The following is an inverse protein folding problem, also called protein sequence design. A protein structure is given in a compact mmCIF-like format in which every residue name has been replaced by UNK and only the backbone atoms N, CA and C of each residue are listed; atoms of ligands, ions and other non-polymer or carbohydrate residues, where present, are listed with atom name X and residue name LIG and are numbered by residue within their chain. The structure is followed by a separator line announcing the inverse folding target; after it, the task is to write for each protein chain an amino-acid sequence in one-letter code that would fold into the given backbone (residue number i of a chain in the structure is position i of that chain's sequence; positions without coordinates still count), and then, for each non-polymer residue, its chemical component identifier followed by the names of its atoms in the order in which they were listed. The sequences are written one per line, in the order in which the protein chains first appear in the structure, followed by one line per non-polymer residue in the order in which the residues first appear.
data_IF_242102300129
#
_entry.id   IF_242102300129
#
_cell.length_a   1.000
_cell.length_b   1.000
_cell.length_c   1.000
_cell.angle_alpha   90.00
_cell.angle_beta   90.00
_cell.angle_gamma   90.00
#
_symmetry.space_group_name_H-M   'P 1'
#
loop_
_entity.id
_entity.type
_entity.pdbx_description
1 polymer ?
#
# COMPACT_ATOMS: atom_id res chain seq x y z
N UNK A 1 8.85 15.37 12.67
CA UNK A 1 8.85 13.90 12.72
C UNK A 1 7.25 13.24 12.71
N UNK A 2 6.89 12.44 11.63
CA UNK A 2 5.31 11.49 11.52
C UNK A 2 5.52 10.72 12.52
N UNK A 3 3.86 10.54 13.38
CA UNK A 3 3.85 9.59 14.00
C UNK A 3 3.69 8.32 13.61
N UNK A 4 3.43 7.98 12.24
CA UNK A 4 3.44 7.36 11.12
C UNK A 4 4.96 6.40 11.39
N UNK A 5 5.82 7.12 10.94
CA UNK A 5 6.98 6.75 10.42
C UNK A 5 8.12 6.30 11.98
N UNK A 6 7.69 6.69 12.59
CA UNK A 6 8.04 6.49 14.23
C UNK A 6 7.41 5.13 14.64
N UNK A 7 6.02 4.82 14.27
CA UNK A 7 5.45 3.43 14.73
C UNK A 7 5.32 2.27 13.79
N UNK A 8 6.34 2.73 12.33
CA UNK A 8 6.48 1.56 11.84
C UNK A 8 8.08 1.16 11.87
N UNK A 9 9.02 1.95 12.46
CA UNK A 9 10.00 2.32 12.78
C UNK A 9 10.38 0.71 13.80
N UNK A 10 9.31 1.49 14.80
CA UNK A 10 8.65 0.46 16.28
C UNK A 10 9.05 -0.72 15.39
N UNK A 11 8.02 -1.24 14.72
CA UNK A 11 7.25 -1.70 14.35
C UNK A 11 8.55 -2.82 13.68
N UNK A 12 9.34 -2.72 12.77
CA UNK A 12 10.63 -3.07 12.37
C UNK A 12 11.73 -3.25 13.27
N UNK A 13 11.87 -2.53 14.07
CA UNK A 13 12.81 -2.83 15.55
C UNK A 13 12.52 -3.76 15.96
N UNK A 14 11.05 -4.54 16.17
CA UNK A 14 10.59 -5.09 17.11
C UNK A 14 10.46 -6.64 16.50
N UNK A 15 10.36 -6.63 15.19
CA UNK A 15 9.94 -8.03 14.83
C UNK A 15 10.92 -8.38 12.91
N UNK A 16 11.64 -7.18 12.71
CA UNK A 16 13.17 -7.28 12.17
C UNK A 16 12.30 -6.66 10.32
N UNK A 17 13.04 -7.09 9.76
CA UNK A 17 12.80 -6.80 8.12
C UNK A 17 12.15 -8.12 7.81
N UNK A 18 10.52 -8.81 8.15
CA UNK A 18 10.26 -9.33 7.49
C UNK A 18 9.98 -9.50 6.42
N UNK A 19 10.74 -10.48 5.43
CA UNK A 19 10.59 -10.14 3.71
C UNK A 19 9.19 -10.64 3.43
N UNK A 20 8.32 -9.99 2.80
CA UNK A 20 7.32 -9.78 2.14
C UNK A 20 7.00 -11.07 1.39
N UNK A 21 7.78 -12.23 1.45
CA UNK A 21 7.66 -13.81 0.64
C UNK A 21 7.07 -14.19 1.80
N UNK A 22 6.52 -14.28 2.56
CA UNK A 22 5.54 -15.15 2.73
C UNK A 22 3.98 -14.99 3.13
N UNK A 23 3.25 -13.70 2.65
CA UNK A 23 1.58 -13.05 2.57
C UNK A 23 1.98 -13.36 0.96
N UNK A 24 2.89 -13.13 -0.04
CA UNK A 24 2.77 -13.30 -1.60
C UNK A 24 2.77 -14.70 -1.76
N UNK A 25 3.53 -15.54 -1.51
CA UNK A 25 3.34 -17.26 -1.88
C UNK A 25 3.02 -17.70 -2.97
N UNK A 26 1.25 -17.00 -2.40
CA UNK A 26 0.19 -17.80 -3.30
C UNK A 26 0.06 -16.51 -4.91
N UNK A 27 0.88 -15.73 -4.95
CA UNK A 27 0.51 -14.74 -6.34
C UNK A 27 1.94 -14.68 -7.06
N UNK A 28 0.66 -15.36 -9.23
CA UNK A 28 2.24 -14.94 -9.54
C UNK A 28 2.68 -13.60 -9.88
N UNK A 29 3.79 -13.41 -9.80
CA UNK A 29 4.52 -11.57 -10.22
C UNK A 29 4.94 -11.92 -11.52
N UNK A 30 4.36 -10.72 -12.10
CA UNK A 30 4.64 -11.00 -13.68
C UNK A 30 5.21 -9.34 -13.87
N UNK A 31 5.99 -9.10 -14.67
CA UNK A 31 6.87 -7.92 -14.89
C UNK A 31 6.21 -7.66 -16.49
N UNK A 32 5.46 -6.39 -16.23
CA UNK A 32 4.47 -5.84 -17.44
C UNK A 32 4.24 -4.32 -17.38
N UNK A 33 4.94 -3.29 -18.33
CA UNK A 33 4.94 -2.20 -17.83
C UNK A 33 3.83 -1.58 -18.74
N UNK A 34 3.40 -2.39 -19.80
CA UNK A 34 2.27 -1.86 -20.81
C UNK A 34 1.13 -1.46 -20.69
N UNK A 35 0.95 -2.42 -18.99
CA UNK A 35 -0.63 -2.52 -18.22
C UNK A 35 -0.69 -2.07 -16.95
N UNK A 36 0.47 -1.06 -16.56
CA UNK A 36 1.03 -0.73 -15.19
C UNK A 36 -0.27 0.25 -14.47
N UNK A 37 -1.01 1.05 -15.31
CA UNK A 37 -1.75 1.69 -15.03
C UNK A 37 -2.94 1.22 -14.74
N UNK A 38 -3.53 0.04 -15.60
CA UNK A 38 -4.89 -0.25 -15.26
C UNK A 38 -4.87 -1.79 -14.34
N UNK A 39 -3.22 -2.66 -14.18
CA UNK A 39 -2.92 -3.07 -13.06
C UNK A 39 -3.11 -2.35 -11.89
N UNK A 40 -2.46 -0.89 -11.63
CA UNK A 40 -2.70 -0.73 -10.34
C UNK A 40 -4.15 0.18 -10.17
N UNK A 41 -5.16 0.12 -11.23
CA UNK A 41 -6.62 0.48 -11.09
C UNK A 41 -6.92 -0.53 -10.66
N UNK A 42 -7.22 -2.14 -11.31
CA UNK A 42 -7.83 -3.19 -10.65
C UNK A 42 -7.29 -3.73 -9.81
N UNK A 43 -6.25 -3.46 -9.03
CA UNK A 43 -5.32 -3.59 -8.11
C UNK A 43 -6.07 -2.74 -6.70
N UNK A 44 -6.78 -1.24 -6.83
CA UNK A 44 -7.28 -0.95 -5.97
C UNK A 44 -8.40 -0.82 -5.50
N UNK A 45 -9.51 -1.31 -6.84
CA UNK A 45 -10.63 -1.03 -6.82
C UNK A 45 -11.52 -2.62 -7.20
N UNK A 46 -10.58 -3.28 -7.65
CA UNK A 46 -10.98 -5.06 -7.99
C UNK A 46 -10.92 -5.81 -7.16
N UNK A 47 -9.47 -5.60 -6.38
CA UNK A 47 -8.33 -6.47 -5.76
C UNK A 47 -8.22 -7.64 -6.51
N UNK A 48 -7.40 -7.29 -7.57
CA UNK A 48 -6.89 -8.35 -8.72
C UNK A 48 -6.08 -9.40 -8.17
N UNK A 49 -6.49 -10.92 -8.97
CA UNK A 49 -5.91 -12.16 -8.32
C UNK A 49 -4.38 -12.40 -8.75
N UNK A 50 -3.93 -11.25 -9.49
CA UNK A 50 -2.28 -11.20 -10.28
C UNK A 50 -1.95 -9.82 -9.36
N UNK A 51 -0.69 -10.41 -9.17
CA UNK A 51 0.56 -8.95 -8.49
C UNK A 51 1.07 -8.81 -9.89
N UNK A 52 0.76 -7.98 -10.55
CA UNK A 52 1.59 -7.63 -11.73
C UNK A 52 2.00 -6.23 -11.59
N UNK A 53 3.67 -6.12 -11.74
CA UNK A 53 4.79 -4.86 -11.32
C UNK A 53 4.98 -4.42 -12.99
N UNK A 54 5.32 -3.08 -12.94
CA UNK A 54 5.37 -2.05 -11.73
C UNK A 54 3.78 -1.51 -11.15
N UNK A 55 2.58 -2.26 -11.69
CA UNK A 55 1.46 -1.34 -11.11
C UNK A 55 0.88 -1.77 -9.73
N UNK A 56 1.12 -2.90 -9.09
CA UNK A 56 0.69 -3.27 -7.92
C UNK A 56 2.05 -2.28 -6.94
N UNK A 57 3.25 -2.12 -7.21
CA UNK A 57 3.76 -1.14 -6.36
C UNK A 57 3.65 0.38 -6.61
N UNK A 58 2.53 0.73 -7.66
CA UNK A 58 1.93 2.05 -7.89
C UNK A 58 0.80 2.53 -6.78
N UNK A 59 0.09 0.99 -6.87
CA UNK A 59 -1.36 0.94 -5.99
C UNK A 59 -0.81 0.66 -4.63
N UNK A 60 0.16 0.00 -4.05
CA UNK A 60 0.32 -0.12 -2.86
C UNK A 60 0.80 1.22 -2.08
N UNK A 61 1.28 2.13 -2.81
CA UNK A 61 1.96 2.97 -2.46
C UNK A 61 0.64 4.52 -2.69
N UNK A 62 -0.27 4.36 -3.03
CA UNK A 62 -1.04 4.80 -3.22
C UNK A 62 -2.21 4.67 -1.91
N UNK A 63 -2.34 3.46 -1.89
CA UNK A 63 -3.08 2.94 -0.79
C UNK A 63 -2.32 3.09 0.72
N UNK A 64 -0.92 2.94 0.58
CA UNK A 64 -0.29 3.39 1.99
C UNK A 64 -0.56 4.87 2.26
N UNK A 65 -0.23 6.02 1.31
CA UNK A 65 -0.37 7.46 1.42
C UNK A 65 -2.01 8.11 1.72
N UNK A 66 -3.01 6.68 1.18
CA UNK A 66 -4.28 7.27 1.78
C UNK A 66 -4.67 6.46 3.25
N UNK A 67 -4.26 5.74 3.41
CA UNK A 67 -4.04 5.12 4.90
C UNK A 67 -3.62 6.18 5.72
N UNK A 68 -2.66 6.30 5.47
CA UNK A 68 -1.79 7.43 6.24
C UNK A 68 -2.38 8.68 6.68
N UNK A 69 -2.65 9.32 5.52
CA UNK A 69 -3.88 10.63 5.58
C UNK A 69 -5.24 10.39 6.54
N UNK A 70 -5.45 9.16 6.13
CA UNK A 70 -7.42 8.62 6.74
C UNK A 70 -6.26 8.50 8.77
N UNK A 71 -5.37 7.98 9.06
CA UNK A 71 -5.53 7.61 10.26
C UNK A 71 -4.51 8.19 10.88
N UNK A 72 -3.88 9.12 10.13
CA UNK A 72 -2.86 10.28 10.89
C UNK A 72 -3.01 12.30 10.58
N UNK A 73 -3.75 12.04 9.82
CA UNK A 73 -3.37 13.30 9.00
C UNK A 73 -2.41 14.13 8.49
N UNK A 74 -2.01 12.96 7.97
CA UNK A 74 -0.92 13.36 6.84
C UNK A 74 -1.18 13.93 5.47
N UNK A 75 0.05 14.50 5.00
CA UNK A 75 -0.66 14.83 3.83
C UNK A 75 -0.13 13.69 2.45
N UNK A 76 -1.48 13.59 1.66
CA UNK A 76 -1.50 12.41 0.71
C UNK A 76 -0.24 12.38 0.12
N UNK A 77 0.26 13.82 -0.86
CA UNK A 77 1.10 14.03 -1.63
C UNK A 77 2.35 14.22 -0.76
N UNK A 78 2.67 14.27 0.11
CA UNK A 78 3.74 14.17 0.46
C UNK A 78 4.59 12.84 0.82
N UNK A 79 3.36 12.32 1.14
CA UNK A 79 3.88 10.80 1.59
C UNK A 79 4.05 9.71 0.25
N UNK A 80 3.68 10.37 -0.68
CA UNK A 80 3.95 9.55 -2.30
C UNK A 80 5.03 10.12 -2.83
N UNK A 81 5.58 11.81 -1.78
CA UNK A 81 6.75 11.55 -2.49
C UNK A 81 7.81 11.09 -1.47
N UNK A 82 7.53 10.68 -0.53
CA UNK A 82 8.99 10.32 0.34
C UNK A 82 9.40 8.81 -0.14
N UNK A 83 10.75 8.81 0.00
CA UNK A 83 11.49 7.83 -1.03
C UNK A 83 11.77 6.61 0.24
N UNK A 84 11.15 7.13 1.52
CA UNK A 84 11.29 6.06 2.65
C UNK A 84 9.87 5.19 2.72
N UNK A 85 8.71 5.98 1.87
CA UNK A 85 7.46 5.20 1.92
C UNK A 85 7.38 3.89 2.03
N UNK A 86 8.11 2.93 1.30
CA UNK A 86 8.26 1.76 1.03
C UNK A 86 9.67 0.79 1.54
N UNK A 87 10.62 1.78 2.20
CA UNK A 87 12.07 1.47 3.30
C UNK A 87 12.38 0.89 2.72
N UNK A 88 12.69 1.07 1.13
CA UNK A 88 13.78 0.04 0.34
C UNK A 88 13.18 -1.07 -0.55
N UNK A 89 12.14 -1.43 0.52
CA UNK A 89 11.38 -2.92 0.21
C UNK A 89 10.80 -3.44 -0.79
N UNK A 90 10.53 -2.38 -1.87
CA UNK A 90 9.62 -2.66 -3.30
C UNK A 90 11.29 -1.89 -4.34
N UNK A 91 11.52 -2.86 -4.91
CA UNK A 91 12.66 -2.41 -6.40
C UNK A 91 11.56 -1.85 -7.44
N UNK A 92 10.79 -2.01 -7.12
CA UNK A 92 9.96 -1.46 -8.32
C UNK A 92 9.14 0.32 -7.96
N UNK A 93 8.82 0.50 -6.40
CA UNK A 93 8.38 1.43 -6.21
C UNK A 93 9.12 2.72 -6.83
N UNK A 94 8.27 3.66 -7.29
CA UNK A 94 8.80 5.42 -7.48
C UNK A 94 8.31 6.52 -6.82
N UNK A 95 8.92 7.16 -5.98
CA UNK A 95 8.06 8.37 -5.87
C UNK A 95 7.50 9.09 -6.60
N UNK A 96 6.29 10.10 -6.48
CA UNK A 96 5.15 10.56 -7.23
C UNK A 96 6.23 11.69 -7.70
N UNK A 97 7.15 12.22 -7.09
CA UNK A 97 7.94 13.04 -7.91
C UNK A 97 8.79 12.39 -9.15
N UNK A 98 9.33 10.94 -9.37
CA UNK A 98 10.02 10.46 -10.09
C UNK A 98 8.89 9.75 -11.19
N UNK A 99 7.80 9.55 -11.07
CA UNK A 99 6.78 9.33 -11.70
C UNK A 99 5.02 9.89 -11.72
N UNK A 100 5.38 11.09 -11.70
CA UNK A 100 3.93 11.73 -11.56
C UNK A 100 2.94 11.87 -12.75
N UNK A 101 3.46 11.20 -13.93
CA UNK A 101 2.73 10.86 -14.98
C UNK A 101 1.67 9.51 -14.64
N UNK A 102 2.42 8.80 -14.15
CA UNK A 102 1.38 7.52 -14.13
C UNK A 102 0.75 7.52 -12.84
N UNK A 103 1.48 8.26 -11.40
CA UNK A 103 0.22 8.86 -10.10
C UNK A 103 -0.98 8.94 -10.86
N UNK A 104 -0.69 10.28 -11.53
CA UNK A 104 -1.87 11.36 -11.95
C UNK A 104 -2.73 10.28 -13.13
N UNK A 105 -2.33 9.47 -13.79
CA UNK A 105 -3.12 8.75 -14.63
C UNK A 105 -3.97 7.44 -13.67
N UNK A 106 -3.25 7.19 -12.82
CA UNK A 106 -4.24 6.36 -11.37
C UNK A 106 -5.35 6.90 -10.95
N UNK A 107 -4.78 8.21 -10.24
CA UNK A 107 -5.57 9.22 -9.66
C UNK A 107 -7.07 9.66 -10.53
N UNK A 108 -6.93 9.81 -11.42
CA UNK A 108 -8.10 10.07 -12.67
C UNK A 108 -8.99 9.02 -12.85
N UNK A 109 -8.92 7.80 -12.63
CA UNK A 109 -9.18 6.76 -12.59
C UNK A 109 -10.26 6.04 -10.79
N UNK A 110 -9.11 6.56 -10.19
CA UNK A 110 -9.24 5.76 -8.59
C UNK A 110 -9.60 7.11 -7.54
N UNK A 111 -10.60 7.77 -7.53
CA UNK A 111 -10.94 8.76 -6.90
C UNK A 111 -10.51 8.83 -5.11
N UNK A 112 -9.47 9.30 -5.03
CA UNK A 112 -9.27 9.54 -3.87
C UNK A 112 -10.40 9.02 -2.24
N UNK A 113 -10.16 8.15 -1.38
CA UNK A 113 -11.48 7.68 -0.63
C UNK A 113 -12.60 6.85 -1.23
N UNK A 114 -12.09 6.33 -2.44
CA UNK A 114 -12.81 5.16 -3.73
C UNK A 114 -12.21 3.69 -3.15
N UNK A 115 -11.06 4.00 -2.72
CA UNK A 115 -10.16 2.61 -2.65
C UNK A 115 -11.16 1.51 -2.06
N UNK A 116 -11.14 0.49 -2.67
CA UNK A 116 -12.15 -0.42 -2.59
C UNK A 116 -11.48 -1.30 -0.86
N UNK A 117 -11.49 -1.33 0.04
CA UNK A 117 -10.57 -1.81 1.28
C UNK A 117 -11.40 -3.18 1.46
N UNK A 118 -12.63 -3.59 1.09
CA UNK A 118 -13.39 -4.71 0.88
C UNK A 118 -13.06 -5.81 0.06
N UNK A 119 -12.56 -5.81 -0.99
CA UNK A 119 -11.85 -6.32 -2.00
C UNK A 119 -10.65 -7.41 -1.07
N UNK A 120 -10.22 -8.31 -1.13
CA UNK A 120 -9.86 -9.44 -0.74
C UNK A 120 -8.20 -9.19 -0.52
N UNK A 121 -7.48 -8.59 -1.74
CA UNK A 121 -6.06 -8.20 -1.69
C UNK A 121 -5.92 -6.97 -1.14
N UNK A 122 -7.16 -5.69 -0.89
CA UNK A 122 -7.18 -4.68 -0.40
C UNK A 122 -7.55 -5.22 0.85
N UNK A 123 -7.72 -5.85 1.50
CA UNK A 123 -7.84 -6.33 2.66
C UNK A 123 -6.98 -7.05 3.60
N UNK A 124 -5.74 -7.71 2.91
CA UNK A 124 -4.43 -8.01 2.97
C UNK A 124 -3.42 -7.09 2.82
N UNK A 125 -3.24 -5.98 1.99
CA UNK A 125 -2.78 -4.70 2.39
C UNK A 125 -3.46 -3.95 3.33
N UNK A 126 -4.43 -3.43 3.81
CA UNK A 126 -4.91 -3.09 4.65
C UNK A 126 -4.23 -3.10 6.02
N UNK A 127 -4.57 -4.89 6.27
CA UNK A 127 -3.67 -5.84 7.43
C UNK A 127 -2.41 -5.37 7.58
N UNK A 128 -1.66 -5.70 6.40
CA UNK A 128 -0.37 -5.14 6.82
C UNK A 128 0.21 -3.76 7.21
N UNK A 129 -0.96 -3.04 6.51
CA UNK A 129 -0.66 -1.67 6.96
C UNK A 129 -0.86 -1.22 8.62
N UNK A 130 -1.85 -2.47 8.96
CA UNK A 130 -2.36 -1.72 10.25
C UNK A 130 -1.52 -2.33 11.47
N UNK A 131 -0.91 -3.29 10.95
CA UNK A 131 0.29 -4.92 11.83
C UNK A 131 1.67 -3.30 12.17
N UNK A 132 1.86 -2.54 10.52
CA UNK A 132 2.96 -1.91 10.77
C UNK A 132 3.10 -0.53 10.98
N UNK A 133 1.91 0.09 11.22
CA UNK A 133 1.59 1.71 11.28
C UNK A 133 0.72 1.78 12.75
N UNK A 134 -0.03 0.85 12.93
CA UNK A 134 -1.42 1.05 14.24
C UNK A 134 -0.94 0.01 15.35
N UNK A 135 -0.16 0.69 15.81
CA UNK A 135 0.75 -0.60 17.17
C UNK A 135 -0.33 -0.27 18.23
N UNK A 136 -1.51 0.50 18.61
CA UNK A 136 -2.47 0.62 19.72
C UNK A 136 -4.08 -0.50 19.33
N UNK A 137 -4.92 0.25 20.31
CA UNK A 137 -6.11 -0.43 20.32
C UNK A 137 -6.48 -0.19 18.79
N UNK A 138 -6.98 0.79 18.09
CA UNK A 138 -7.47 0.91 16.93
C UNK A 138 -6.22 -0.18 15.52
N UNK A 139 -5.35 -0.58 15.67
CA UNK A 139 -5.07 -1.58 14.60
C UNK A 139 -5.56 -2.38 15.20
N UNK A 140 -5.37 -3.27 16.45
CA UNK A 140 -6.08 -4.22 17.08
C UNK A 140 -7.36 -4.21 16.50
N UNK A 141 -8.07 -3.69 16.48
CA UNK A 141 -9.76 -3.69 15.90
C UNK A 141 -9.61 -3.92 14.55
N UNK A 142 -8.97 -3.91 13.74
CA UNK A 142 -8.78 -3.81 12.26
C UNK A 142 -7.86 -4.94 11.78
N UNK A 143 -7.43 -5.75 13.09
CA UNK A 143 -6.52 -7.02 12.74
C UNK A 143 -7.60 -8.10 13.09
N UNK A 144 -8.51 -7.88 14.19
CA UNK A 144 -9.48 -8.93 15.09
C UNK A 144 -10.87 -9.13 14.25
N UNK A 145 -11.06 -7.75 12.98
CA UNK A 145 -12.33 -7.75 12.11
C UNK A 145 -12.38 -9.09 11.67
N UNK A 146 -13.63 -9.41 11.19
CA UNK A 146 -13.54 -10.67 10.66
C UNK A 146 -13.65 -10.25 9.43
N UNK A 147 -11.96 -11.33 8.31
CA UNK A 147 -12.72 -11.32 6.98
C UNK A 147 -13.65 -12.30 6.80
N UNK A 148 -14.36 -11.44 6.06
CA UNK A 148 -15.88 -12.26 5.38
C UNK A 148 -15.21 -12.74 3.75
N UNK A 149 -14.89 -14.13 4.57
CA UNK A 149 -14.32 -15.15 3.49
C UNK A 149 -15.59 -15.80 2.12
#
# INVERSE_FOLDING_TARGET
MKISRYRRNTFYALNGHKDFADHHSNFVIELEEATLVADAVSYLMEGACHTRFPGAARAVAIATAQFLTENFGEDFYENLSDPELMQGNDPYFKTYQEDQKTYDAILQQVSLGRINWNSYRMQVTRQLLAEEYMLDEDGLRILEAPTDG
#
